data_IF_017143462678
#
_entry.id   IF_017143462678
#
_cell.length_a   1.000
_cell.length_b   1.000
_cell.length_c   1.000
_cell.angle_alpha   90.00
_cell.angle_beta   90.00
_cell.angle_gamma   90.00
#
_symmetry.space_group_name_H-M   'P 1'
#
loop_
_entity.id
_entity.type
_entity.pdbx_description
1 polymer ?
#
# COMPACT_ATOMS: atom_id res chain seq x y z
N UNK A 1 9.09 12.83 9.34
CA UNK A 1 8.72 13.34 10.46
C UNK A 1 8.88 12.11 11.70
N UNK A 2 7.98 11.45 11.16
CA UNK A 2 7.90 10.25 12.51
C UNK A 2 9.43 9.77 12.78
N UNK A 3 10.28 9.46 11.45
CA UNK A 3 11.32 9.21 11.49
C UNK A 3 12.19 10.15 12.15
N UNK A 4 12.81 11.14 12.16
CA UNK A 4 13.73 11.97 12.38
C UNK A 4 13.10 11.59 14.58
N UNK A 5 12.06 12.18 14.70
CA UNK A 5 11.90 11.64 16.11
C UNK A 5 12.22 10.09 16.70
N UNK A 6 11.89 9.13 15.75
CA UNK A 6 12.04 8.27 16.45
C UNK A 6 14.03 8.05 16.73
N UNK A 7 14.83 8.58 15.69
CA UNK A 7 15.93 8.29 15.74
C UNK A 7 16.82 9.34 16.64
N UNK A 8 16.16 10.45 16.97
CA UNK A 8 16.37 11.18 18.37
C UNK A 8 15.46 11.34 19.63
N UNK A 9 14.63 10.36 19.68
CA UNK A 9 14.02 9.89 21.04
C UNK A 9 14.97 9.83 22.01
N UNK A 10 15.44 8.90 21.81
CA UNK A 10 16.48 8.09 23.04
C UNK A 10 18.08 9.14 23.45
N UNK A 11 18.15 10.12 22.54
CA UNK A 11 18.90 11.51 23.05
C UNK A 11 18.37 12.75 24.30
N UNK A 12 17.08 13.03 23.04
CA UNK A 12 16.35 14.43 23.66
C UNK A 12 15.60 14.03 24.30
N UNK A 13 14.57 12.95 23.96
CA UNK A 13 12.83 12.48 24.46
C UNK A 13 12.56 13.82 23.51
N UNK A 14 11.23 12.51 23.22
CA UNK A 14 10.40 13.14 21.92
C UNK A 14 9.64 14.52 22.59
N UNK A 15 9.52 14.86 23.77
CA UNK A 15 9.06 16.62 24.17
C UNK A 15 9.62 17.49 23.95
N UNK A 16 10.48 17.43 24.44
CA UNK A 16 12.10 18.36 23.96
C UNK A 16 12.45 18.62 22.27
N UNK A 17 12.13 17.41 21.69
CA UNK A 17 12.05 17.47 20.04
C UNK A 17 10.34 18.25 19.42
N UNK A 18 9.59 17.82 20.01
CA UNK A 18 7.97 18.44 19.69
C UNK A 18 8.57 19.88 19.97
N UNK A 19 8.84 19.95 20.80
CA UNK A 19 8.78 22.01 21.62
C UNK A 19 9.22 22.21 20.62
N UNK A 20 10.45 22.26 20.61
CA UNK A 20 11.88 22.87 19.64
C UNK A 20 10.76 23.15 17.68
N UNK A 21 10.30 21.89 17.54
CA UNK A 21 10.04 21.98 16.33
C UNK A 21 8.79 22.28 15.88
N UNK A 22 8.16 22.93 16.92
CA UNK A 22 6.70 23.36 16.96
C UNK A 22 6.53 24.85 15.95
N UNK A 23 7.73 25.51 16.24
CA UNK A 23 7.20 27.06 15.27
C UNK A 23 7.86 26.87 13.91
N UNK A 24 8.91 25.55 13.78
CA UNK A 24 9.80 25.74 12.44
C UNK A 24 8.68 25.04 11.76
N UNK A 25 7.97 24.10 12.03
CA UNK A 25 6.86 22.74 11.87
C UNK A 25 5.03 23.26 11.69
N UNK A 26 4.79 23.86 10.88
CA UNK A 26 2.34 23.26 11.07
C UNK A 26 2.30 22.11 10.82
N UNK A 27 1.71 21.57 11.99
CA UNK A 27 1.06 20.20 12.21
C UNK A 27 1.30 19.47 13.19
N UNK A 28 1.30 17.70 13.20
CA UNK A 28 1.18 16.87 13.69
C UNK A 28 2.48 16.72 15.01
N UNK A 29 3.76 18.01 15.05
CA UNK A 29 4.29 17.92 16.13
C UNK A 29 4.25 18.18 17.73
N UNK A 30 3.46 17.45 18.05
CA UNK A 30 2.26 17.27 19.36
C UNK A 30 3.17 15.77 19.81
N UNK A 31 3.49 15.51 20.85
CA UNK A 31 3.83 14.60 21.40
C UNK A 31 2.59 13.51 21.63
N UNK A 32 1.47 13.76 21.76
CA UNK A 32 -0.02 13.02 21.05
C UNK A 32 -0.15 12.54 20.26
N UNK A 33 0.22 13.87 19.00
CA UNK A 33 0.13 13.27 17.66
C UNK A 33 1.41 12.74 16.95
N UNK A 34 2.17 12.20 17.60
CA UNK A 34 3.75 11.42 17.69
C UNK A 34 2.97 10.05 18.32
N UNK A 35 2.81 10.12 19.80
CA UNK A 35 2.58 8.65 20.11
C UNK A 35 1.15 8.37 19.09
N UNK A 36 0.12 8.88 18.84
CA UNK A 36 -1.07 8.62 18.05
C UNK A 36 -0.67 7.99 16.72
N UNK A 37 0.30 8.39 16.11
CA UNK A 37 0.67 7.91 14.88
C UNK A 37 1.60 6.33 14.96
N UNK A 38 2.31 6.10 16.41
CA UNK A 38 2.74 5.24 16.57
C UNK A 38 1.86 4.20 17.08
N UNK A 39 1.07 4.74 17.74
CA UNK A 39 0.08 3.30 18.33
C UNK A 39 -1.27 2.93 16.90
N UNK A 40 -1.77 3.46 16.05
CA UNK A 40 -2.63 3.84 15.00
C UNK A 40 -2.36 2.30 14.21
N UNK A 41 -2.55 1.53 14.64
CA UNK A 41 -3.02 0.15 14.13
C UNK A 41 -3.14 0.23 12.54
N UNK A 42 -2.15 -0.24 11.76
CA UNK A 42 -2.30 -0.53 9.52
C UNK A 42 -3.87 -0.44 9.59
N UNK A 43 -4.16 0.36 9.08
CA UNK A 43 -5.71 0.63 8.41
C UNK A 43 -6.06 -0.99 7.75
N UNK A 44 -7.44 -1.46 8.03
CA UNK A 44 -8.23 -2.11 7.09
C UNK A 44 -7.40 -2.45 5.79
N UNK A 45 -7.21 -1.12 5.41
CA UNK A 45 -6.98 -1.27 3.54
C UNK A 45 -5.24 -1.67 3.52
N UNK A 46 -4.25 -1.06 4.16
CA UNK A 46 -2.98 -1.03 4.42
C UNK A 46 -3.07 -2.71 4.40
N UNK A 47 -3.50 -3.21 5.33
CA UNK A 47 -3.40 -4.97 5.42
C UNK A 47 -3.78 -5.65 4.78
N UNK A 48 -5.04 -5.31 3.33
CA UNK A 48 -5.34 -5.78 2.53
C UNK A 48 -4.21 -5.96 0.96
N UNK A 49 -3.60 -4.69 1.06
CA UNK A 49 -2.75 -3.99 0.40
C UNK A 49 -1.30 -4.81 0.59
N UNK A 50 -0.84 -5.18 1.81
CA UNK A 50 0.18 -5.91 1.98
C UNK A 50 -0.04 -6.87 1.65
N UNK A 51 -0.98 -8.05 1.63
CA UNK A 51 -1.21 -9.30 0.60
C UNK A 51 -1.83 -9.02 -0.67
N UNK A 52 -2.63 -7.86 -1.22
CA UNK A 52 -3.00 -7.81 -2.49
C UNK A 52 -1.51 -7.58 -3.43
N UNK A 53 -0.78 -6.84 -3.20
CA UNK A 53 0.53 -6.12 -3.76
C UNK A 53 1.51 -6.90 -4.13
N UNK A 54 2.17 -8.25 -3.79
CA UNK A 54 2.90 -9.14 -3.72
C UNK A 54 2.08 -10.52 -5.24
N UNK A 55 0.78 -10.41 -4.63
CA UNK A 55 -0.06 -11.56 -5.45
C UNK A 55 0.11 -10.45 -7.00
N UNK A 56 -0.13 -9.14 -6.93
CA UNK A 56 -0.22 -8.67 -8.50
C UNK A 56 0.77 -8.22 -9.01
N UNK A 57 1.91 -8.30 -8.08
CA UNK A 57 3.55 -8.32 -8.90
C UNK A 57 3.49 -9.99 -9.35
N UNK A 58 3.45 -11.13 -8.90
CA UNK A 58 3.58 -12.56 -8.97
C UNK A 58 2.53 -12.49 -10.67
N UNK A 59 1.04 -11.99 -10.15
CA UNK A 59 0.58 -12.15 -11.87
C UNK A 59 1.20 -11.33 -12.86
N UNK A 60 1.60 -10.06 -12.72
CA UNK A 60 2.10 -9.39 -13.32
C UNK A 60 3.37 -10.03 -14.52
N UNK A 61 4.44 -10.66 -13.65
CA UNK A 61 5.48 -11.23 -13.71
C UNK A 61 4.83 -12.75 -14.74
N UNK A 62 4.19 -13.15 -14.46
CA UNK A 62 3.54 -14.64 -14.75
C UNK A 62 2.98 -14.34 -16.08
N UNK A 63 2.73 -12.91 -16.79
CA UNK A 63 1.91 -12.04 -17.78
C UNK A 63 3.10 -11.67 -18.38
N UNK A 64 4.25 -11.77 -18.60
CA UNK A 64 5.05 -11.05 -19.00
C UNK A 64 5.57 -9.52 -19.01
N UNK A 65 5.25 -8.89 -17.69
CA UNK A 65 4.60 -8.01 -17.46
C UNK A 65 4.13 -6.73 -18.43
N UNK A 66 3.19 -7.42 -19.36
CA UNK A 66 2.77 -6.64 -20.68
C UNK A 66 1.17 -5.85 -20.35
N UNK A 67 0.90 -6.63 -19.02
CA UNK A 67 -0.49 -6.38 -18.47
C UNK A 67 -0.46 -4.85 -17.71
N UNK A 68 -1.10 -3.63 -18.55
CA UNK A 68 -1.41 -2.64 -17.77
C UNK A 68 -2.44 -2.53 -17.14
N UNK A 69 -2.52 -1.52 -16.14
CA UNK A 69 -3.80 -1.48 -15.29
C UNK A 69 -4.79 -2.12 -15.22
N UNK A 70 -5.44 -1.99 -17.04
CA UNK A 70 -7.18 -2.18 -16.94
C UNK A 70 -6.71 -3.82 -17.22
N UNK A 71 -6.11 -4.72 -17.39
CA UNK A 71 -5.99 -6.14 -18.12
C UNK A 71 -5.35 -6.35 -15.73
N UNK A 72 -4.88 -6.01 -15.43
CA UNK A 72 -4.74 -6.63 -14.02
C UNK A 72 -5.86 -6.70 -13.32
N UNK A 73 -6.57 -5.35 -13.48
CA UNK A 73 -7.97 -5.64 -12.72
C UNK A 73 -8.68 -5.98 -12.66
N UNK A 74 -8.86 -6.42 -14.32
CA UNK A 74 -9.87 -7.54 -14.80
C UNK A 74 -9.28 -8.99 -14.48
N UNK A 75 -8.28 -9.44 -14.65
CA UNK A 75 -7.26 -10.57 -14.14
C UNK A 75 -7.95 -10.41 -12.41
N UNK A 76 -7.54 -9.85 -11.89
CA UNK A 76 -7.51 -10.00 -10.85
C UNK A 76 -9.09 -10.17 -10.13
N UNK A 77 -9.84 -9.68 -10.56
CA UNK A 77 -11.57 -10.49 -10.57
C UNK A 77 -11.69 -11.34 -10.69
N UNK A 78 -11.23 -12.03 -11.78
CA UNK A 78 -10.98 -13.57 -12.42
C UNK A 78 -10.36 -14.11 -10.97
N UNK A 79 -9.35 -13.79 -10.79
CA UNK A 79 -8.45 -14.99 -9.49
C UNK A 79 -9.18 -14.81 -8.53
N UNK A 80 -9.77 -13.60 -8.23
CA UNK A 80 -10.87 -13.80 -6.88
C UNK A 80 -12.19 -14.48 -6.94
N UNK A 81 -12.83 -14.80 -7.93
CA UNK A 81 -13.82 -15.59 -8.86
C UNK A 81 -13.56 -16.67 -8.56
N UNK A 82 -12.38 -17.96 -8.37
CA UNK A 82 -12.32 -19.02 -8.47
C UNK A 82 -11.90 -19.46 -9.47
N UNK A 83 -11.86 -18.42 -10.12
CA UNK A 83 -10.93 -18.86 -11.88
C UNK A 83 -9.48 -19.22 -11.69
N UNK A 84 -9.05 -20.34 -12.22
CA UNK A 84 -7.75 -20.54 -12.35
C UNK A 84 -6.90 -18.93 -13.62
N UNK A 85 -6.06 -18.04 -12.84
CA UNK A 85 -5.40 -18.00 -14.04
C UNK A 85 -4.43 -18.60 -14.56
N UNK A 86 -4.95 -19.59 -15.42
CA UNK A 86 -3.87 -20.59 -16.52
C UNK A 86 -3.04 -19.46 -17.24
N UNK A 87 -1.78 -19.89 -17.29
CA UNK A 87 -0.99 -18.52 -17.50
C UNK A 87 -1.09 -18.47 -19.31
N UNK A 88 -2.43 -19.04 -20.10
CA UNK A 88 -2.96 -18.39 -21.31
C UNK A 88 -3.21 -17.14 -21.47
N UNK A 89 -2.55 -15.80 -21.95
CA UNK A 89 -2.83 -14.42 -22.45
C UNK A 89 -4.22 -14.10 -22.06
N UNK A 90 -4.76 -13.34 -21.32
CA UNK A 90 -6.21 -12.65 -21.29
C UNK A 90 -6.81 -12.85 -22.77
N UNK A 91 -5.94 -12.46 -23.77
CA UNK A 91 -6.46 -12.29 -25.31
C UNK A 91 -7.19 -14.02 -25.38
N UNK A 92 -6.74 -14.89 -25.15
CA UNK A 92 -7.53 -15.80 -25.09
C UNK A 92 -8.64 -16.23 -24.93
N UNK A 93 -8.77 -15.61 -23.61
CA UNK A 93 -9.77 -15.70 -22.66
C UNK A 93 -10.57 -14.59 -23.37
N UNK A 94 -11.60 -14.94 -24.33
CA UNK A 94 -12.47 -14.36 -24.84
C UNK A 94 -12.92 -13.39 -24.22
N UNK A 95 -12.93 -11.76 -24.01
CA UNK A 95 -13.10 -10.70 -23.10
C UNK A 95 -14.53 -10.65 -23.20
N UNK A 96 -15.11 -10.46 -21.73
CA UNK A 96 -16.46 -10.14 -22.23
C UNK A 96 -17.02 -8.58 -22.49
N UNK A 97 -15.63 -7.92 -22.57
CA UNK A 97 -15.72 -6.94 -22.92
C UNK A 97 -15.82 -6.52 -24.20
N UNK A 98 -16.17 -7.15 -25.09
CA UNK A 98 -16.23 -7.44 -26.65
C UNK A 98 -17.45 -8.00 -26.64
N UNK A 99 -18.41 -8.26 -26.14
CA UNK A 99 -20.24 -8.54 -26.26
C UNK A 99 -20.75 -7.11 -26.39
N UNK A 100 -21.22 -6.56 -27.31
CA UNK A 100 -22.42 -5.72 -27.62
C UNK A 100 -23.24 -6.16 -27.39
#
# INVERSE_FOLDING_TARGET
MIRFIDEHKDQFGVEAICRVLRPAVRGFITARGYRAAKTRAPSAWSLKDELLVPEIARLHGENYGVYGVRKMHALMRHVRAGRSAGTRPLGSWGSPACRA
#
